data_IF_458767897277
#
_entry.id   IF_458767897277
#
_cell.length_a   1.000
_cell.length_b   1.000
_cell.length_c   1.000
_cell.angle_alpha   90.00
_cell.angle_beta   90.00
_cell.angle_gamma   90.00
#
_symmetry.space_group_name_H-M   'P 1'
#
loop_
_entity.id
_entity.type
_entity.pdbx_description
1 polymer ?
#
# COMPACT_ATOMS: atom_id res chain seq x y z
N UNK A 1 -15.45 68.54 -14.97
CA UNK A 1 -14.98 67.03 -15.28
C UNK A 1 -16.37 66.33 -14.45
N UNK A 2 -17.38 65.72 -14.56
CA UNK A 2 -18.79 64.87 -14.37
C UNK A 2 -18.33 63.31 -14.18
N UNK A 3 -18.17 62.66 -12.92
CA UNK A 3 -17.45 61.64 -12.58
C UNK A 3 -18.88 60.42 -12.94
N UNK A 4 -18.87 59.50 -13.72
CA UNK A 4 -19.74 58.49 -13.77
C UNK A 4 -20.28 57.42 -12.23
N UNK A 5 -21.49 57.54 -12.23
CA UNK A 5 -22.01 56.99 -11.03
C UNK A 5 -22.17 55.38 -11.22
N UNK A 6 -21.21 54.79 -11.12
CA UNK A 6 -21.58 53.20 -11.58
C UNK A 6 -22.77 52.65 -10.23
N UNK A 7 -23.95 52.32 -10.67
CA UNK A 7 -25.16 51.74 -9.87
C UNK A 7 -24.42 50.24 -10.18
N UNK A 8 -24.10 49.91 -9.16
CA UNK A 8 -24.05 48.04 -9.00
C UNK A 8 -25.39 47.66 -8.79
N UNK A 9 -26.08 46.93 -9.62
CA UNK A 9 -27.60 46.72 -9.75
C UNK A 9 -27.10 44.59 -8.83
N UNK A 10 -27.54 45.18 -7.65
CA UNK A 10 -27.49 43.92 -6.91
C UNK A 10 -28.56 42.48 -7.12
N UNK A 11 -28.47 41.31 -8.31
CA UNK A 11 -29.44 40.73 -8.48
C UNK A 11 -29.67 39.45 -7.33
N UNK A 12 -30.54 39.74 -6.56
CA UNK A 12 -30.73 38.63 -5.09
C UNK A 12 -31.69 37.24 -5.97
N UNK A 13 -30.98 36.68 -6.40
CA UNK A 13 -31.31 35.32 -6.88
C UNK A 13 -31.93 34.88 -5.62
N UNK A 14 -33.33 35.02 -5.16
CA UNK A 14 -34.78 34.40 -4.46
C UNK A 14 -34.31 33.15 -5.07
N UNK A 15 -33.54 32.02 -4.96
CA UNK A 15 -34.00 30.34 -5.04
C UNK A 15 -35.12 30.49 -4.08
N UNK A 16 -36.18 30.39 -4.61
CA UNK A 16 -37.64 29.79 -4.56
C UNK A 16 -37.29 28.32 -4.74
N UNK A 17 -37.60 27.63 -3.43
CA UNK A 17 -37.76 26.56 -3.21
C UNK A 17 -39.24 26.08 -3.91
N UNK A 18 -39.09 25.45 -5.45
CA UNK A 18 -40.27 25.46 -5.59
C UNK A 18 -40.84 23.91 -4.75
N UNK A 19 -41.40 23.45 -4.04
CA UNK A 19 -41.93 22.78 -3.91
C UNK A 19 -42.23 21.84 -4.99
N UNK A 20 -41.62 21.00 -5.43
CA UNK A 20 -42.64 20.20 -6.12
C UNK A 20 -43.26 19.56 -5.66
N UNK A 21 -44.66 19.61 -6.46
CA UNK A 21 -46.17 19.26 -5.96
C UNK A 21 -45.52 17.95 -6.08
N UNK A 22 -45.64 16.93 -4.59
CA UNK A 22 -45.37 15.53 -4.52
C UNK A 22 -46.60 14.33 -5.31
N UNK A 23 -46.08 14.24 -6.55
CA UNK A 23 -46.98 12.79 -6.55
C UNK A 23 -46.43 11.91 -6.41
N UNK A 24 -47.56 10.77 -6.10
CA UNK A 24 -47.48 9.18 -6.15
C UNK A 24 -46.55 8.67 -7.24
N UNK A 25 -45.78 7.83 -6.98
CA UNK A 25 -45.35 7.03 -7.74
C UNK A 25 -45.70 6.02 -8.55
N UNK A 26 -46.87 5.65 -7.41
CA UNK A 26 -48.16 4.88 -7.86
C UNK A 26 -49.29 4.86 -7.40
N UNK A 27 -50.34 4.53 -7.76
CA UNK A 27 -51.83 4.93 -7.27
C UNK A 27 -52.47 3.23 -8.03
N UNK A 28 -53.00 3.12 -6.86
CA UNK A 28 -53.70 1.38 -7.12
C UNK A 28 -55.14 1.90 -6.49
N UNK A 29 -56.04 0.97 -7.19
CA UNK A 29 -57.80 1.00 -7.01
C UNK A 29 -57.90 -0.36 -6.38
N UNK A 30 -58.52 -0.90 -5.20
CA UNK A 30 -59.14 -2.29 -5.32
C UNK A 30 -60.75 -2.18 -4.76
N UNK A 31 -61.21 -2.87 -4.81
CA UNK A 31 -62.84 -2.79 -4.30
C UNK A 31 -62.42 -4.42 -3.21
N UNK A 32 -62.92 -4.19 -1.82
CA UNK A 32 -63.07 -4.90 -1.18
C UNK A 32 -64.70 -5.18 0.13
N UNK A 33 -65.34 -6.18 -0.54
CA UNK A 33 -66.38 -6.42 0.25
C UNK A 33 -67.76 -5.02 -0.17
N UNK A 34 -67.08 -4.74 -1.07
CA UNK A 34 -68.14 -3.46 -1.96
C UNK A 34 -67.36 -2.20 -1.14
N UNK A 35 -66.39 -2.32 -0.46
CA UNK A 35 -65.70 -0.52 -0.26
C UNK A 35 -64.87 -0.69 -1.49
N UNK A 36 -64.55 0.16 -2.08
CA UNK A 36 -63.56 0.83 -2.87
C UNK A 36 -62.33 1.30 -1.61
N UNK A 37 -61.31 1.60 -2.33
CA UNK A 37 -59.90 1.54 -1.22
C UNK A 37 -58.96 1.92 -2.57
N UNK A 38 -58.65 3.18 -2.45
CA UNK A 38 -57.54 3.95 -2.76
C UNK A 38 -55.97 3.74 -2.35
N UNK A 39 -55.02 3.58 -2.73
CA UNK A 39 -53.69 3.52 -2.44
C UNK A 39 -52.74 4.49 -3.03
N UNK A 40 -52.13 5.62 -2.31
CA UNK A 40 -51.14 6.25 -3.64
C UNK A 40 -49.94 6.46 -2.65
N UNK A 41 -48.77 5.87 -3.47
CA UNK A 41 -47.28 5.35 -2.60
C UNK A 41 -46.58 7.00 -3.17
N UNK A 42 -45.59 6.94 -2.54
CA UNK A 42 -45.22 8.07 -2.01
C UNK A 42 -43.60 7.30 -1.65
N UNK A 43 -42.32 7.95 -2.69
CA UNK A 43 -41.15 7.62 -2.22
C UNK A 43 -40.47 9.01 -1.87
N UNK A 44 -39.82 8.97 -0.76
CA UNK A 44 -39.39 10.54 -0.59
C UNK A 44 -37.81 9.94 0.15
N UNK A 45 -37.42 11.02 0.25
CA UNK A 45 -36.18 11.19 1.16
C UNK A 45 -36.40 10.58 3.24
N UNK A 46 -35.61 10.06 3.45
CA UNK A 46 -36.01 9.64 5.09
C UNK A 46 -36.06 10.65 5.93
N UNK A 47 -35.54 11.86 5.51
CA UNK A 47 -36.02 12.48 6.42
C UNK A 47 -37.67 13.44 6.07
N UNK A 48 -37.59 13.24 5.09
CA UNK A 48 -39.27 14.11 4.38
C UNK A 48 -40.23 13.14 4.79
N UNK A 49 -41.60 13.71 5.20
CA UNK A 49 -42.77 13.15 5.35
C UNK A 49 -43.71 13.70 4.20
N UNK A 50 -44.70 12.85 3.83
CA UNK A 50 -45.53 12.95 3.09
C UNK A 50 -46.29 14.47 3.24
N UNK A 51 -46.52 15.07 1.90
CA UNK A 51 -46.92 16.47 2.12
C UNK A 51 -48.50 16.67 2.95
N UNK A 52 -49.39 17.60 2.98
CA UNK A 52 -50.82 17.76 3.39
C UNK A 52 -51.42 17.35 2.42
N UNK A 53 -51.21 18.27 1.11
CA UNK A 53 -51.80 17.68 0.08
C UNK A 53 -52.03 15.96 -0.19
N UNK A 54 -50.80 15.01 -0.11
CA UNK A 54 -50.73 13.64 0.32
C UNK A 54 -51.85 12.81 0.86
N UNK A 55 -52.29 13.27 1.93
CA UNK A 55 -52.91 13.31 3.09
C UNK A 55 -54.02 13.94 2.75
N UNK A 56 -54.84 14.68 1.67
CA UNK A 56 -55.91 15.25 2.21
C UNK A 56 -56.83 14.29 1.34
N UNK A 57 -58.17 14.30 1.75
CA UNK A 57 -59.39 13.74 1.08
C UNK A 57 -59.37 14.54 -0.28
N UNK A 58 -60.33 13.63 -1.25
CA UNK A 58 -61.02 13.97 -2.53
C UNK A 58 -61.25 12.99 -3.06
N UNK A 59 -62.46 13.61 -3.76
CA UNK A 59 -63.52 13.21 -4.92
C UNK A 59 -63.09 12.56 -6.42
N UNK A 60 -63.49 11.30 -5.98
CA UNK A 60 -63.57 10.80 -7.98
C UNK A 60 -64.68 10.00 -8.28
N UNK A 61 -65.15 9.72 -9.23
CA UNK A 61 -65.94 9.46 -9.90
C UNK A 61 -67.26 9.03 -9.20
N UNK A 62 -67.55 10.45 -8.66
CA UNK A 62 -68.86 10.22 -7.51
C UNK A 62 -68.34 10.15 -6.59
N UNK A 63 -67.29 9.24 -5.70
CA UNK A 63 -66.82 9.04 -3.98
C UNK A 63 -65.99 9.96 -3.52
N UNK A 64 -66.27 9.74 -2.56
CA UNK A 64 -65.46 10.55 -1.35
C UNK A 64 -64.67 9.84 -0.92
N UNK A 65 -63.17 9.84 -0.65
CA UNK A 65 -61.78 9.09 -0.35
C UNK A 65 -61.33 10.22 0.76
N UNK A 66 -61.53 9.57 1.88
CA UNK A 66 -61.04 10.07 2.91
C UNK A 66 -59.73 9.47 3.55
N UNK A 67 -58.85 9.90 4.09
CA UNK A 67 -57.16 9.02 4.16
C UNK A 67 -57.70 8.48 5.65
N UNK A 68 -57.77 6.79 5.61
CA UNK A 68 -58.07 6.04 6.27
C UNK A 68 -56.76 5.70 7.31
N UNK A 69 -55.39 5.10 6.62
CA UNK A 69 -54.10 4.63 7.22
C UNK A 69 -52.94 5.31 6.10
N UNK A 70 -51.73 5.89 6.82
CA UNK A 70 -50.70 6.09 6.34
C UNK A 70 -49.10 5.24 6.76
N UNK A 71 -49.32 4.13 6.01
CA UNK A 71 -48.30 3.14 6.01
C UNK A 71 -46.68 3.94 5.98
N UNK A 72 -45.55 3.76 6.31
CA UNK A 72 -44.35 4.05 6.56
C UNK A 72 -43.68 2.72 6.03
N UNK A 73 -43.04 2.21 5.03
CA UNK A 73 -41.86 1.03 4.82
C UNK A 73 -40.86 1.57 4.59
N UNK A 74 -39.15 1.12 5.23
CA UNK A 74 -38.33 1.46 4.91
C UNK A 74 -37.79 0.67 3.13
N UNK A 75 -36.93 1.63 2.41
CA UNK A 75 -36.21 1.20 1.51
C UNK A 75 -34.88 1.19 1.26
N UNK A 76 -33.85 0.21 2.06
CA UNK A 76 -32.89 -0.01 1.94
C UNK A 76 -31.91 0.21 0.49
N UNK A 77 -30.97 0.96 0.52
CA UNK A 77 -30.29 0.60 -0.99
C UNK A 77 -29.00 0.42 -0.93
N UNK A 78 -29.24 -1.01 -1.35
CA UNK A 78 -27.46 -1.48 -1.12
C UNK A 78 -26.72 -0.90 -2.47
N UNK A 79 -25.48 -0.81 -2.17
CA UNK A 79 -24.39 -0.64 -3.19
C UNK A 79 -23.38 -0.95 -2.61
N UNK A 80 -22.48 -1.96 -3.58
CA UNK A 80 -21.56 -2.39 -4.06
C UNK A 80 -20.39 -1.81 -4.84
N UNK A 81 -19.02 -1.98 -4.34
CA UNK A 81 -18.08 -1.62 -5.57
C UNK A 81 -16.94 -2.61 -5.24
N UNK A 82 -15.99 -3.12 -6.26
CA UNK A 82 -14.65 -3.56 -6.02
C UNK A 82 -13.81 -2.81 -5.00
N UNK A 83 -12.59 -3.20 -4.14
CA UNK A 83 -12.05 -2.76 -3.26
C UNK A 83 -10.45 -3.45 -3.39
N UNK A 84 -9.23 -2.24 -3.37
CA UNK A 84 -8.31 -2.85 -3.59
C UNK A 84 -7.38 -2.42 -2.34
N UNK A 85 -6.89 -2.68 -1.38
CA UNK A 85 -5.48 -2.50 -0.21
C UNK A 85 -4.23 -3.21 -0.36
N UNK A 86 -3.35 -2.48 -0.80
CA UNK A 86 -1.79 -2.69 -0.10
C UNK A 86 -1.46 -2.97 0.82
N UNK A 87 -0.59 -4.54 1.55
CA UNK A 87 -0.59 -4.30 2.75
C UNK A 87 1.21 -4.60 2.66
N UNK A 88 1.82 -4.16 2.76
CA UNK A 88 3.44 -4.78 3.53
C UNK A 88 3.64 -5.25 4.76
N UNK A 89 4.84 -5.89 4.55
CA UNK A 89 5.03 -7.10 5.80
C UNK A 89 6.58 -7.41 5.59
N UNK A 90 7.04 -7.60 6.76
CA UNK A 90 8.90 -7.87 6.89
C UNK A 90 8.63 -9.21 7.11
N UNK A 91 9.76 -10.07 6.15
CA UNK A 91 10.21 -11.22 5.66
C UNK A 91 12.37 -11.43 6.33
N UNK A 92 12.55 -12.22 6.52
CA UNK A 92 13.66 -12.45 6.54
C UNK A 92 13.99 -13.30 5.30
N UNK A 93 13.33 -14.06 4.34
CA UNK A 93 13.28 -15.03 3.37
C UNK A 93 12.32 -13.84 2.57
N UNK A 94 13.19 -14.39 1.22
CA UNK A 94 12.75 -13.91 -0.24
C UNK A 94 11.69 -15.31 -0.91
N UNK A 95 11.72 -16.32 -0.19
CA UNK A 95 11.40 -17.47 -0.52
C UNK A 95 9.60 -17.31 0.11
N UNK A 96 8.67 -17.58 -1.48
CA UNK A 96 7.12 -17.64 -1.26
C UNK A 96 6.24 -18.56 0.21
N UNK A 97 7.46 -19.22 0.62
CA UNK A 97 6.72 -21.33 1.48
C UNK A 97 7.02 -19.83 2.69
N UNK A 98 7.91 -19.04 2.92
CA UNK A 98 8.35 -18.37 4.38
C UNK A 98 7.73 -16.73 4.15
N UNK A 99 7.10 -16.41 3.25
CA UNK A 99 6.27 -15.47 2.72
C UNK A 99 4.70 -15.46 3.19
N UNK A 100 4.01 -16.51 2.60
CA UNK A 100 2.87 -16.83 2.88
C UNK A 100 2.31 -16.70 4.11
N UNK A 101 2.57 -17.49 4.90
CA UNK A 101 2.17 -17.67 6.17
C UNK A 101 2.24 -16.31 6.96
N UNK A 102 2.74 -15.34 6.18
CA UNK A 102 2.70 -13.86 7.24
C UNK A 102 1.48 -12.94 6.66
N UNK A 103 0.99 -13.75 5.26
CA UNK A 103 0.23 -12.95 4.55
C UNK A 103 -1.62 -13.75 5.40
N UNK A 104 -2.56 -13.10 6.01
CA UNK A 104 -3.85 -13.76 5.70
C UNK A 104 -4.42 -14.17 4.57
N UNK A 105 -5.08 -15.22 4.47
CA UNK A 105 -5.77 -15.49 2.98
C UNK A 105 -6.89 -14.65 2.71
N UNK A 106 -7.60 -13.99 3.84
CA UNK A 106 -8.42 -12.85 3.73
C UNK A 106 -8.63 -12.12 5.13
N UNK A 107 -9.14 -10.55 4.16
CA UNK A 107 -8.92 -9.34 5.40
C UNK A 107 -10.17 -8.56 5.23
N UNK A 108 -10.81 -8.74 6.62
CA UNK A 108 -12.25 -7.71 6.59
C UNK A 108 -11.80 -6.38 6.66
N UNK A 109 -12.35 -4.99 5.75
CA UNK A 109 -12.05 -4.28 5.71
C UNK A 109 -13.12 -3.61 5.95
N UNK A 110 -13.47 -2.13 6.46
CA UNK A 110 -13.96 -0.73 6.32
C UNK A 110 -13.50 0.26 5.70
N UNK A 111 -14.37 0.52 4.60
CA UNK A 111 -14.21 2.32 3.89
C UNK A 111 -14.10 3.55 4.40
N UNK A 112 -13.76 4.37 4.99
CA UNK A 112 -13.65 5.61 5.14
C UNK A 112 -15.02 6.20 4.89
N UNK A 113 -15.46 5.68 3.77
CA UNK A 113 -16.83 6.15 3.27
C UNK A 113 -18.23 4.72 3.54
N UNK A 114 -18.08 4.45 4.43
CA UNK A 114 -18.73 2.95 4.98
C UNK A 114 -19.47 1.63 4.51
N UNK A 115 -18.16 1.41 3.51
CA UNK A 115 -18.31 0.10 2.71
C UNK A 115 -17.82 -0.66 3.32
N UNK A 116 -18.11 -1.95 3.53
CA UNK A 116 -17.60 -3.22 4.61
C UNK A 116 -17.44 -4.16 3.40
N UNK A 117 -16.31 -5.53 4.08
CA UNK A 117 -16.51 -6.44 3.25
C UNK A 117 -15.21 -7.38 3.54
N UNK A 118 -15.21 -8.13 2.79
CA UNK A 118 -13.97 -9.34 2.90
C UNK A 118 -12.99 -9.39 1.69
N UNK A 119 -11.50 -8.91 1.73
CA UNK A 119 -11.10 -8.95 0.63
C UNK A 119 -9.71 -9.96 0.54
N UNK A 120 -9.47 -10.53 -0.38
CA UNK A 120 -8.56 -11.84 -0.54
C UNK A 120 -7.13 -11.94 -1.20
N UNK A 121 -6.26 -12.22 -0.19
CA UNK A 121 -5.11 -12.35 -1.16
C UNK A 121 -4.89 -12.47 -2.62
N UNK A 122 -4.21 -11.40 -3.35
CA UNK A 122 -4.03 -11.77 -4.75
C UNK A 122 -2.49 -12.60 -4.57
N UNK A 123 -2.22 -13.61 -4.57
CA UNK A 123 -0.73 -13.85 -4.89
C UNK A 123 -0.43 -14.07 -5.78
N UNK A 124 -0.77 -13.57 -6.93
CA UNK A 124 0.00 -12.57 -8.19
C UNK A 124 0.44 -11.73 -8.06
N UNK A 125 0.54 -10.44 -6.79
CA UNK A 125 0.46 -9.65 -6.76
C UNK A 125 1.81 -9.58 -6.09
N UNK A 126 2.43 -10.41 -5.26
CA UNK A 126 3.17 -10.51 -4.45
C UNK A 126 4.70 -10.14 -4.78
N UNK A 127 5.07 -8.93 -4.34
CA UNK A 127 6.49 -8.60 -4.81
C UNK A 127 7.05 -8.14 -3.53
N UNK A 128 8.58 -8.78 -3.35
CA UNK A 128 9.78 -8.81 -2.74
C UNK A 128 10.58 -8.27 -3.37
N UNK A 129 11.31 -7.11 -2.00
CA UNK A 129 12.43 -6.53 -2.44
C UNK A 129 13.65 -6.67 -1.06
N UNK A 130 14.82 -6.18 -0.97
CA UNK A 130 15.58 -6.38 -0.08
C UNK A 130 15.17 -4.86 0.51
N UNK A 131 15.19 -5.43 2.30
CA UNK A 131 14.92 -4.37 3.00
C UNK A 131 15.84 -3.76 3.36
N UNK A 132 17.16 -3.90 3.38
CA UNK A 132 18.11 -3.43 3.68
C UNK A 132 19.77 -4.34 3.60
N UNK A 133 20.60 -3.58 3.44
CA UNK A 133 22.05 -4.46 3.21
C UNK A 133 22.70 -4.11 4.47
N UNK A 134 23.86 -5.08 4.69
CA UNK A 134 24.70 -4.66 5.31
C UNK A 134 25.83 -5.26 5.14
N UNK A 135 27.29 -4.39 4.97
CA UNK A 135 28.37 -4.60 3.99
C UNK A 135 29.29 -5.14 5.17
N UNK A 136 29.93 -6.00 5.48
CA UNK A 136 31.17 -6.84 6.21
C UNK A 136 32.42 -6.36 5.20
N UNK A 137 33.59 -6.10 6.04
CA UNK A 137 34.94 -6.25 5.62
C UNK A 137 35.71 -6.61 6.61
N UNK A 138 36.79 -7.41 6.10
CA UNK A 138 38.05 -8.13 6.61
C UNK A 138 39.26 -7.90 6.02
N UNK A 139 40.28 -8.05 6.59
CA UNK A 139 41.65 -8.17 6.16
C UNK A 139 41.92 -9.57 5.72
N UNK A 140 42.46 -9.01 4.59
CA UNK A 140 43.28 -10.64 3.83
C UNK A 140 44.79 -10.27 3.90
N UNK A 141 45.33 -11.77 4.31
CA UNK A 141 46.92 -11.40 4.05
C UNK A 141 47.46 -12.52 3.04
N UNK A 142 48.28 -12.39 2.05
CA UNK A 142 49.17 -13.44 1.89
C UNK A 142 50.74 -13.36 2.25
N UNK A 143 51.50 -14.46 2.56
CA UNK A 143 53.07 -14.42 2.89
C UNK A 143 53.93 -14.98 1.79
N UNK A 144 54.74 -14.52 0.85
CA UNK A 144 55.88 -14.36 -0.18
C UNK A 144 57.24 -14.55 0.89
N UNK A 145 57.49 -15.23 0.17
CA UNK A 145 59.20 -15.19 0.31
C UNK A 145 60.57 -15.21 -0.56
N UNK A 146 61.60 -13.92 -0.09
CA UNK A 146 62.14 -13.91 -1.24
C UNK A 146 63.46 -14.15 -1.00
N UNK A 147 63.87 -15.24 -1.61
CA UNK A 147 65.30 -15.84 -0.70
C UNK A 147 66.30 -15.18 -1.58
N UNK A 148 67.60 -15.01 -1.05
CA UNK A 148 69.04 -15.23 -1.73
C UNK A 148 69.25 -13.51 -2.11
N UNK A 149 68.92 -12.81 -1.15
CA UNK A 149 69.01 -11.03 -1.24
C UNK A 149 70.18 -11.04 -0.99
N UNK A 150 70.80 -9.70 -1.69
CA UNK A 150 72.24 -9.23 -1.36
C UNK A 150 72.37 -8.29 -0.38
N UNK A 151 70.64 -7.64 0.26
CA UNK A 151 71.36 -6.80 0.76
C UNK A 151 69.50 -6.82 1.50
N UNK A 152 69.14 -5.70 2.70
CA UNK A 152 67.49 -5.96 3.84
C UNK A 152 67.75 -5.13 3.03
N UNK A 153 67.25 -4.92 1.70
CA UNK A 153 66.46 -2.93 1.13
C UNK A 153 65.08 -3.94 0.54
N UNK A 154 64.18 -2.92 1.01
CA UNK A 154 62.95 -2.74 0.26
C UNK A 154 62.98 -2.77 -1.42
N UNK A 155 63.88 -2.22 -1.99
CA UNK A 155 64.10 -2.31 -3.55
C UNK A 155 64.05 -3.25 -3.91
N UNK A 156 64.18 -4.41 -3.79
CA UNK A 156 64.09 -5.26 -3.74
C UNK A 156 62.17 -6.36 -3.74
N UNK A 157 61.75 -6.10 -2.66
CA UNK A 157 60.69 -6.58 -2.45
C UNK A 157 59.37 -5.70 -3.23
N UNK A 158 58.89 -6.48 -4.18
CA UNK A 158 57.40 -5.85 -4.45
C UNK A 158 56.64 -5.06 -3.87
N UNK A 159 56.25 -4.05 -4.01
CA UNK A 159 54.90 -3.31 -3.39
C UNK A 159 53.85 -3.62 -3.35
N UNK A 160 53.25 -4.97 -4.12
CA UNK A 160 51.72 -5.64 -4.49
C UNK A 160 52.26 -7.07 -4.56
N UNK A 161 51.48 -7.84 -4.15
CA UNK A 161 51.64 -9.10 -4.70
C UNK A 161 49.98 -9.35 -5.19
N UNK A 162 49.34 -10.15 -5.72
CA UNK A 162 48.05 -11.00 -6.41
C UNK A 162 47.66 -12.47 -5.80
N UNK A 163 46.71 -12.43 -4.96
CA UNK A 163 46.12 -13.66 -4.28
C UNK A 163 44.81 -13.77 -4.59
N UNK A 164 44.39 -14.85 -4.78
CA UNK A 164 43.28 -15.21 -5.37
C UNK A 164 42.47 -14.23 -6.24
N UNK A 165 42.56 -13.73 -7.50
CA UNK A 165 42.38 -12.05 -7.74
C UNK A 165 42.48 -11.06 -7.64
N UNK A 166 42.60 -11.04 -6.37
CA UNK A 166 43.01 -9.64 -5.64
C UNK A 166 44.51 -9.24 -5.40
N UNK A 167 44.69 -7.80 -5.56
CA UNK A 167 45.61 -6.91 -5.21
C UNK A 167 46.16 -6.95 -3.92
N UNK A 168 47.04 -7.76 -3.00
CA UNK A 168 47.53 -6.80 -1.76
C UNK A 168 48.81 -6.26 -1.93
N UNK A 169 48.62 -5.24 -0.87
CA UNK A 169 49.74 -3.99 -1.26
C UNK A 169 50.58 -4.89 0.27
N UNK A 170 52.18 -4.35 0.23
CA UNK A 170 53.21 -4.76 1.39
C UNK A 170 52.54 -4.09 2.71
N UNK A 171 52.53 -4.82 3.68
CA UNK A 171 52.71 -4.27 4.61
C UNK A 171 53.86 -4.41 6.09
N UNK A 172 54.17 -5.69 5.75
CA UNK A 172 55.46 -6.17 6.71
C UNK A 172 56.39 -7.27 6.62
N UNK A 173 57.84 -6.50 6.64
CA UNK A 173 58.77 -7.76 6.08
C UNK A 173 59.46 -8.25 7.49
N UNK A 174 59.54 -9.54 7.36
CA UNK A 174 60.70 -9.78 8.25
C UNK A 174 61.99 -10.76 7.66
N UNK A 175 62.95 -10.22 8.21
CA UNK A 175 64.34 -10.48 7.58
C UNK A 175 64.85 -11.42 8.65
N UNK A 176 65.40 -12.61 7.49
CA UNK A 176 66.52 -13.49 7.98
C UNK A 176 68.10 -13.49 7.36
N UNK A 177 68.91 -13.93 8.17
CA UNK A 177 69.85 -14.13 7.40
C UNK A 177 70.19 -15.60 7.04
N UNK A 178 70.52 -15.46 5.95
CA UNK A 178 70.50 -16.76 4.90
C UNK A 178 72.77 -17.47 5.95
N UNK A 179 72.74 -18.26 6.87
CA UNK A 179 73.56 -18.79 7.12
C UNK A 179 74.64 -19.61 5.72
N UNK A 180 75.44 -18.46 4.74
CA UNK A 180 76.54 -19.54 4.32
C UNK A 180 77.15 -20.21 4.51
N UNK A 181 77.49 -21.21 4.68
CA UNK A 181 79.01 -22.10 5.32
C UNK A 181 79.75 -21.82 4.49
N UNK A 182 80.99 -21.31 4.69
CA UNK A 182 82.07 -20.87 4.23
C UNK A 182 82.54 -21.69 3.24
N UNK A 183 82.37 -22.04 1.99
CA UNK A 183 83.20 -23.43 0.79
C UNK A 183 84.13 -22.52 0.19
N UNK A 184 85.48 -22.78 0.77
CA UNK A 184 86.70 -22.16 -0.11
C UNK A 184 86.89 -20.44 0.17
N UNK A 185 87.88 -20.01 0.98
CA UNK A 185 88.58 -18.56 0.97
C UNK A 185 88.06 -17.53 0.54
N UNK A 186 87.01 -17.94 -0.58
CA UNK A 186 86.45 -16.54 -1.20
C UNK A 186 85.29 -16.18 -0.31
N UNK A 187 85.50 -14.99 0.46
CA UNK A 187 83.84 -14.52 1.15
C UNK A 187 82.79 -14.36 0.57
N UNK A 188 81.56 -15.02 0.26
CA UNK A 188 80.89 -14.98 -0.54
C UNK A 188 80.22 -14.09 0.90
N UNK A 189 79.40 -12.85 0.45
CA UNK A 189 79.02 -11.67 1.45
C UNK A 189 77.56 -12.23 1.83
N UNK A 190 77.07 -11.71 3.27
CA UNK A 190 75.95 -12.43 3.55
C UNK A 190 74.72 -12.30 2.73
N UNK A 191 74.09 -12.98 2.95
CA UNK A 191 72.69 -13.87 1.89
C UNK A 191 71.83 -13.52 3.16
N UNK A 192 70.52 -13.33 2.56
CA UNK A 192 69.43 -12.36 3.14
C UNK A 192 68.23 -12.83 2.53
N UNK A 193 66.79 -13.70 3.58
CA UNK A 193 65.64 -14.14 3.05
C UNK A 193 64.45 -12.81 3.60
N UNK A 194 63.83 -12.39 2.59
CA UNK A 194 62.89 -11.53 2.95
C UNK A 194 61.83 -12.00 3.27
N UNK A 195 61.05 -12.41 4.17
CA UNK A 195 59.38 -12.79 5.01
C UNK A 195 58.67 -11.30 4.37
N UNK A 196 57.54 -11.58 3.47
CA UNK A 196 56.96 -10.15 3.55
C UNK A 196 56.09 -10.93 3.36
N UNK A 197 54.68 -9.88 4.60
CA UNK A 197 53.33 -9.88 4.30
C UNK A 197 52.84 -8.75 3.56
N UNK A 198 51.51 -9.27 3.19
CA UNK A 198 51.13 -8.63 1.85
C UNK A 198 49.22 -8.24 2.24
N UNK A 199 48.84 -7.30 2.53
CA UNK A 199 47.57 -7.03 2.87
C UNK A 199 46.94 -6.16 1.95
N UNK A 200 45.63 -6.74 2.63
CA UNK A 200 44.43 -6.11 1.65
C UNK A 200 42.83 -5.98 2.39
N UNK A 201 41.99 -5.35 1.57
CA UNK A 201 40.73 -5.53 2.52
C UNK A 201 39.81 -6.28 1.29
N UNK A 202 38.89 -7.16 1.92
CA UNK A 202 37.86 -7.75 1.14
C UNK A 202 36.56 -7.45 2.03
N UNK A 203 35.64 -7.51 0.76
CA UNK A 203 34.11 -7.03 1.55
C UNK A 203 33.18 -8.12 0.94
N UNK A 204 32.05 -8.25 2.10
CA UNK A 204 30.88 -8.76 1.19
C UNK A 204 30.02 -7.99 1.66
N UNK A 205 28.40 -7.76 0.86
CA UNK A 205 26.83 -7.37 0.84
C UNK A 205 26.38 -8.28 0.97
N UNK A 206 25.89 -8.81 2.04
CA UNK A 206 24.54 -9.38 2.36
C UNK A 206 23.01 -8.27 2.91
N UNK A 207 21.87 -9.20 2.54
CA UNK A 207 20.99 -8.57 2.64
C UNK A 207 20.68 -8.81 4.28
N UNK A 208 19.53 -8.49 4.42
CA UNK A 208 19.51 -7.99 6.25
C UNK A 208 17.91 -8.08 6.53
N UNK A 209 17.25 -8.22 5.13
CA UNK A 209 16.04 -8.92 5.46
C UNK A 209 15.33 -8.32 4.46
N UNK A 210 13.38 -8.55 4.01
CA UNK A 210 12.90 -7.86 2.25
C UNK A 210 11.94 -7.53 3.52
N UNK A 211 11.43 -6.53 2.16
CA UNK A 211 10.02 -5.52 2.35
C UNK A 211 9.05 -6.93 1.26
N UNK A 212 8.05 -7.01 1.61
CA UNK A 212 6.80 -7.95 0.87
C UNK A 212 5.67 -7.04 0.57
N UNK A 213 5.12 -6.79 -0.15
CA UNK A 213 4.24 -6.15 -0.73
C UNK A 213 3.27 -6.88 -1.08
N UNK A 214 1.82 -7.10 -0.88
CA UNK A 214 0.96 -7.55 -1.70
C UNK A 214 -0.43 -6.81 -1.41
N UNK A 215 -1.41 -7.20 -2.65
CA UNK A 215 -2.38 -6.58 -2.79
C UNK A 215 -4.06 -7.59 -2.37
N UNK A 216 -4.90 -6.98 -1.82
CA UNK A 216 -6.13 -7.48 -1.85
C UNK A 216 -6.87 -7.31 -2.05
N UNK A 217 -7.88 -7.75 -2.61
CA UNK A 217 -8.80 -7.52 -3.66
C UNK A 217 -10.51 -7.87 -3.14
N UNK A 218 -11.45 -7.34 -3.32
CA UNK A 218 -12.48 -7.95 -3.31
C UNK A 218 -14.44 -6.99 -2.87
N UNK A 219 -14.97 -7.20 -3.75
CA UNK A 219 -16.40 -6.59 -3.47
C UNK A 219 -16.67 -5.91 -1.79
N UNK A 220 -17.20 -4.97 -1.62
CA UNK A 220 -17.45 -4.05 -0.43
C UNK A 220 -18.56 -3.80 -0.74
N UNK A 221 -19.69 -4.05 0.60
CA UNK A 221 -21.05 -3.31 0.39
C UNK A 221 -21.36 -2.13 1.32
N UNK A 222 -22.14 -1.45 1.03
CA UNK A 222 -22.94 -1.02 2.11
C UNK A 222 -24.35 -0.90 1.76
N UNK A 223 -25.13 -0.81 3.03
CA UNK A 223 -26.42 -0.74 3.13
C UNK A 223 -26.44 0.72 3.62
N UNK A 224 -27.73 1.40 2.99
CA UNK A 224 -28.12 2.67 3.44
C UNK A 224 -29.64 2.99 3.36
N UNK A 225 -29.70 3.76 4.11
CA UNK A 225 -31.58 4.31 4.36
C UNK A 225 -31.65 5.68 3.99
N UNK A 226 -32.01 5.64 2.50
CA UNK A 226 -32.23 6.86 1.86
C UNK A 226 -32.85 7.46 1.30
N UNK A 227 -34.30 6.55 1.51
CA UNK A 227 -35.70 6.67 0.97
C UNK A 227 -36.45 5.62 1.85
N UNK A 228 -37.92 6.05 1.82
CA UNK A 228 -38.67 5.54 2.32
C UNK A 228 -40.13 5.77 1.67
N UNK A 229 -40.65 4.42 2.12
CA UNK A 229 -42.38 4.46 1.10
C UNK A 229 -42.91 4.78 1.92
N UNK A 230 -44.15 5.37 1.44
CA UNK A 230 -45.60 6.10 2.13
C UNK A 230 -46.79 5.43 1.24
N UNK A 231 -47.56 4.96 1.60
CA UNK A 231 -48.44 4.45 1.36
C UNK A 231 -50.09 4.73 1.85
N UNK A 232 -50.27 6.02 1.67
CA UNK A 232 -51.84 6.80 2.36
C UNK A 232 -52.73 5.36 1.55
N UNK A 233 -53.77 5.10 2.11
CA UNK A 233 -55.09 4.36 2.29
C UNK A 233 -56.11 5.51 2.32
N UNK A 234 -56.91 5.22 1.29
CA UNK A 234 -57.85 5.60 1.44
C UNK A 234 -59.64 5.59 1.27
#
# INVERSE_FOLDING_TARGET
>A
MKKPITILAVLLLLSTTAFAAEYPSQVSYSMNNGIFEVRKTYELPVDQEPSMQAKQSFEQDGYSFTLTDLLRQELPEQQSKEYTETVTVSSESKELTAILPLLADTKAVTTEDGFTGTLKLDTGSITVEPAGYKNNSWTVSATRTYPNLSSMDLEYIPKTTTENGRTLNFSTVDWQTDNTENVDDDAIGDRFSAIVTYTGTASSRNVTGYTVTAQYSGEVEKVSLNKVQYVAVF
#
